data_IF_992313607080
#
_entry.id   IF_992313607080
#
_cell.length_a   1.000
_cell.length_b   1.000
_cell.length_c   1.000
_cell.angle_alpha   90.00
_cell.angle_beta   90.00
_cell.angle_gamma   90.00
#
_symmetry.space_group_name_H-M   'P 1'
#
loop_
_entity.id
_entity.type
_entity.pdbx_description
1 polymer ?
#
# COMPACT_ATOMS: atom_id res chain seq x y z
N UNK A 1 22.96 -8.56 69.24
CA UNK A 1 22.81 -8.11 67.99
C UNK A 1 23.17 -8.30 66.95
N UNK A 2 23.17 -8.99 65.76
CA UNK A 2 21.72 -9.71 65.50
C UNK A 2 21.15 -8.70 64.50
N UNK A 3 21.34 -8.73 63.15
CA UNK A 3 21.07 -8.85 61.59
C UNK A 3 20.12 -7.11 61.92
N UNK A 4 20.85 -6.34 60.95
CA UNK A 4 20.50 -5.65 60.32
C UNK A 4 21.90 -4.62 59.13
N UNK A 5 22.12 -5.65 58.02
CA UNK A 5 23.33 -4.62 56.91
C UNK A 5 22.95 -5.71 56.03
N UNK A 6 21.41 -6.94 55.46
CA UNK A 6 22.09 -7.34 54.19
C UNK A 6 20.98 -7.60 53.73
N UNK A 7 20.01 -6.77 53.28
CA UNK A 7 18.61 -6.35 52.58
C UNK A 7 18.31 -5.38 51.68
N UNK A 8 18.97 -4.28 51.49
CA UNK A 8 19.24 -3.25 50.70
C UNK A 8 19.92 -3.86 49.17
N UNK A 9 20.46 -4.69 48.34
CA UNK A 9 21.02 -5.26 47.12
C UNK A 9 20.23 -6.09 46.67
N UNK A 10 19.10 -6.67 47.00
CA UNK A 10 18.45 -7.22 46.27
C UNK A 10 16.85 -7.38 45.80
N UNK A 11 16.67 -5.65 45.68
CA UNK A 11 15.69 -4.84 45.96
C UNK A 11 15.24 -4.03 44.50
N UNK A 12 16.76 -4.42 43.17
CA UNK A 12 17.12 -3.15 42.18
C UNK A 12 17.15 -4.68 41.12
N UNK A 13 16.93 -5.55 40.74
CA UNK A 13 17.04 -6.87 40.22
C UNK A 13 16.01 -7.66 39.71
N UNK A 14 14.67 -6.49 39.98
CA UNK A 14 12.99 -7.36 39.40
C UNK A 14 12.31 -6.13 38.82
N UNK A 15 13.35 -5.45 38.73
CA UNK A 15 12.11 -4.21 37.16
C UNK A 15 12.35 -4.90 35.80
N UNK A 16 11.42 -5.70 35.90
CA UNK A 16 11.11 -6.53 34.32
C UNK A 16 10.91 -5.49 33.63
N UNK A 17 11.31 -5.79 31.88
CA UNK A 17 11.68 -5.00 30.80
C UNK A 17 9.82 -5.59 30.53
N UNK A 18 9.01 -4.87 30.92
CA UNK A 18 7.51 -5.04 30.81
C UNK A 18 7.10 -3.68 30.74
N UNK A 19 7.28 -3.27 29.32
CA UNK A 19 6.77 -2.10 28.67
C UNK A 19 7.66 -1.12 28.00
N UNK A 20 7.86 -1.31 27.16
CA UNK A 20 8.00 -0.84 26.07
C UNK A 20 6.63 -1.18 24.98
N UNK A 21 5.80 0.08 25.15
CA UNK A 21 4.87 0.29 24.33
C UNK A 21 5.62 0.02 22.90
N UNK A 22 5.82 -1.14 22.31
CA UNK A 22 6.21 -0.81 20.86
C UNK A 22 5.48 0.12 20.28
N UNK A 23 5.82 1.11 19.99
CA UNK A 23 4.79 2.04 19.10
C UNK A 23 3.81 1.60 18.32
N UNK A 24 3.23 1.45 18.71
CA UNK A 24 1.86 0.79 17.78
C UNK A 24 1.56 1.47 16.41
N UNK A 25 2.24 1.35 15.55
CA UNK A 25 2.31 1.83 13.87
C UNK A 25 0.78 1.97 13.51
N UNK A 26 0.29 3.07 13.84
CA UNK A 26 -1.05 3.10 13.62
C UNK A 26 -1.22 3.11 11.72
N UNK A 27 -0.22 3.02 10.87
CA UNK A 27 -0.24 2.34 9.86
C UNK A 27 0.01 1.08 9.45
N UNK A 28 0.06 0.18 10.17
CA UNK A 28 -0.21 -1.36 10.14
C UNK A 28 -1.23 -1.71 9.75
N UNK A 29 -1.33 -2.52 8.51
CA UNK A 29 -3.03 -3.14 8.67
C UNK A 29 -3.17 -4.35 9.67
N UNK A 30 -2.27 -4.69 10.24
CA UNK A 30 -2.59 -6.22 11.54
C UNK A 30 -3.13 -4.89 12.75
N UNK A 31 -3.22 -3.77 12.47
CA UNK A 31 -3.30 -3.02 13.78
C UNK A 31 -5.18 -3.06 13.72
N UNK A 32 -5.71 -2.22 12.37
CA UNK A 32 -6.53 -2.24 11.80
C UNK A 32 -7.81 -3.80 11.77
N UNK A 33 -7.45 -4.46 11.34
CA UNK A 33 -7.66 -5.82 11.43
C UNK A 33 -7.65 -6.33 13.05
N UNK A 34 -7.04 -6.50 13.62
CA UNK A 34 -7.37 -6.77 14.81
C UNK A 34 -8.14 -5.77 15.88
N UNK A 35 -8.30 -4.78 15.60
CA UNK A 35 -9.33 -3.88 16.20
C UNK A 35 -10.93 -3.51 15.37
N UNK A 36 -10.95 -4.25 14.43
CA UNK A 36 -12.00 -4.67 13.42
C UNK A 36 -12.83 -5.86 13.73
N UNK A 37 -11.68 -7.16 14.08
CA UNK A 37 -12.09 -7.95 14.53
C UNK A 37 -12.68 -7.94 16.24
N UNK A 38 -11.93 -7.18 17.09
CA UNK A 38 -12.74 -7.00 18.22
C UNK A 38 -13.91 -5.99 18.46
N UNK A 39 -14.06 -5.34 17.24
CA UNK A 39 -15.42 -4.44 17.42
C UNK A 39 -16.50 -5.38 16.81
N UNK A 40 -16.37 -6.09 15.79
CA UNK A 40 -16.89 -6.70 15.17
C UNK A 40 -17.17 -8.07 16.13
N UNK A 41 -16.49 -8.51 17.29
CA UNK A 41 -16.86 -9.39 17.82
C UNK A 41 -17.97 -9.00 19.02
N UNK A 42 -17.69 -7.87 19.17
CA UNK A 42 -18.49 -6.82 20.73
C UNK A 42 -19.94 -6.61 19.95
N UNK A 43 -20.16 -6.34 19.05
CA UNK A 43 -21.33 -6.45 18.35
C UNK A 43 -22.05 -7.38 18.29
N UNK A 44 -21.15 -8.39 17.95
CA UNK A 44 -21.92 -9.81 17.83
C UNK A 44 -22.86 -10.02 19.30
N UNK A 45 -21.40 -10.46 20.28
CA UNK A 45 -22.05 -10.55 21.43
C UNK A 45 -23.18 -10.07 22.76
N UNK A 46 -23.50 -8.64 21.91
CA UNK A 46 -24.47 -7.70 22.48
C UNK A 46 -25.62 -8.36 22.24
N UNK A 47 -25.68 -8.20 20.56
CA UNK A 47 -26.71 -9.10 19.58
C UNK A 47 -27.41 -10.15 20.13
N UNK A 48 -26.27 -10.92 20.50
CA UNK A 48 -26.73 -12.60 20.92
C UNK A 48 -27.35 -12.51 22.60
N UNK A 49 -26.81 -11.83 23.63
CA UNK A 49 -27.24 -11.69 24.76
C UNK A 49 -28.37 -10.54 24.59
N UNK A 50 -28.61 -9.78 23.93
CA UNK A 50 -30.17 -8.97 23.40
C UNK A 50 -31.06 -9.83 23.28
N UNK A 51 -31.04 -11.36 21.94
CA UNK A 51 -31.53 -11.98 21.06
C UNK A 51 -32.08 -12.72 22.09
N UNK A 52 -31.00 -13.58 22.90
CA UNK A 52 -31.21 -14.71 24.00
C UNK A 52 -32.26 -13.76 25.18
N UNK A 53 -32.33 -12.77 25.18
CA UNK A 53 -33.49 -12.36 26.49
C UNK A 53 -35.13 -12.15 26.02
N UNK A 54 -34.45 -12.10 24.65
CA UNK A 54 -36.22 -11.56 23.92
C UNK A 54 -37.04 -13.03 23.62
N UNK A 55 -35.52 -14.18 23.22
CA UNK A 55 -36.28 -15.79 22.91
C UNK A 55 -37.01 -16.23 24.36
N UNK A 56 -36.35 -16.27 25.78
CA UNK A 56 -36.76 -16.18 27.14
C UNK A 56 -38.08 -15.92 27.33
N UNK A 57 -38.18 -14.65 27.09
CA UNK A 57 -39.51 -13.99 26.91
C UNK A 57 -40.36 -14.45 26.12
N UNK A 58 -40.31 -14.82 25.35
CA UNK A 58 -40.95 -15.63 23.95
C UNK A 58 -41.61 -16.94 24.43
N UNK A 59 -40.78 -17.34 24.70
CA UNK A 59 -40.60 -19.48 25.41
C UNK A 59 -41.89 -18.78 26.49
N UNK A 60 -41.48 -17.96 27.51
CA UNK A 60 -42.93 -17.91 28.70
C UNK A 60 -43.94 -17.37 28.00
N UNK A 61 -43.85 -16.39 27.22
CA UNK A 61 -45.52 -16.58 26.74
C UNK A 61 -45.80 -17.28 25.85
N UNK A 62 -45.40 -18.04 24.91
CA UNK A 62 -45.11 -19.12 24.55
C UNK A 62 -46.33 -20.26 24.65
N UNK A 63 -45.84 -20.61 26.38
CA UNK A 63 -46.04 -21.78 27.19
C UNK A 63 -47.34 -21.51 27.85
N UNK A 64 -47.47 -19.87 27.44
CA UNK A 64 -49.00 -19.37 28.62
C UNK A 64 -50.07 -19.26 27.52
N UNK A 65 -49.56 -19.62 25.93
CA UNK A 65 -50.89 -19.72 24.96
C UNK A 65 -51.13 -21.49 24.79
N UNK A 66 -49.85 -22.36 25.16
CA UNK A 66 -50.15 -23.73 24.41
C UNK A 66 -50.83 -23.89 25.76
N UNK A 67 -51.14 -23.56 27.21
CA UNK A 67 -51.87 -24.22 28.29
C UNK A 67 -52.80 -23.07 28.20
N UNK A 68 -53.38 -22.06 27.47
CA UNK A 68 -54.55 -21.24 27.92
C UNK A 68 -55.82 -21.19 26.50
N UNK A 69 -56.80 -21.60 26.89
CA UNK A 69 -57.96 -21.05 26.99
C UNK A 69 -58.71 -21.11 27.82
N UNK A 70 -59.30 -22.86 27.86
CA UNK A 70 -59.67 -23.53 29.20
C UNK A 70 -59.65 -23.05 30.44
N UNK A 71 -57.89 -22.52 31.12
CA UNK A 71 -57.90 -21.98 32.40
C UNK A 71 -57.24 -20.87 32.56
N UNK A 72 -57.55 -19.54 31.88
CA UNK A 72 -57.05 -18.46 32.04
C UNK A 72 -58.01 -17.28 31.36
N UNK A 73 -59.17 -17.73 30.31
CA UNK A 73 -60.27 -17.18 29.97
C UNK A 73 -59.72 -15.89 28.96
N UNK A 74 -60.36 -15.65 27.85
CA UNK A 74 -60.15 -15.07 26.57
C UNK A 74 -59.47 -14.05 26.73
N UNK A 75 -59.41 -13.18 27.67
CA UNK A 75 -58.73 -11.76 28.21
C UNK A 75 -57.29 -11.95 28.33
N UNK A 76 -57.05 -13.21 28.98
CA UNK A 76 -55.37 -13.23 29.01
C UNK A 76 -54.73 -14.26 27.94
N UNK A 77 -55.42 -14.57 27.36
CA UNK A 77 -55.10 -15.29 25.85
C UNK A 77 -54.66 -14.07 24.86
N UNK A 78 -55.57 -13.16 24.43
CA UNK A 78 -55.06 -12.30 23.62
C UNK A 78 -54.43 -11.19 24.24
N UNK A 79 -53.87 -10.66 25.31
CA UNK A 79 -52.64 -9.99 25.51
C UNK A 79 -51.45 -11.27 25.64
N UNK A 80 -51.44 -12.18 26.00
CA UNK A 80 -50.47 -13.14 25.46
C UNK A 80 -49.87 -13.26 23.85
N UNK A 81 -50.99 -13.04 23.20
CA UNK A 81 -51.01 -13.24 21.90
C UNK A 81 -50.35 -11.87 21.45
N UNK A 82 -50.76 -10.60 21.72
CA UNK A 82 -50.29 -9.52 21.50
C UNK A 82 -48.89 -9.41 21.82
N UNK A 83 -48.36 -9.95 22.99
CA UNK A 83 -47.75 -9.75 23.27
C UNK A 83 -46.46 -10.46 22.38
N UNK A 84 -46.55 -11.49 22.29
CA UNK A 84 -46.20 -12.57 21.27
C UNK A 84 -45.34 -11.72 19.92
N UNK A 85 -46.69 -11.07 19.30
CA UNK A 85 -46.63 -10.41 17.95
C UNK A 85 -45.80 -8.69 18.61
N UNK A 86 -45.81 -8.20 19.76
CA UNK A 86 -44.81 -7.15 19.80
C UNK A 86 -43.23 -7.56 20.03
N UNK A 87 -43.45 -9.05 20.91
CA UNK A 87 -41.38 -9.97 20.78
C UNK A 87 -41.15 -9.80 19.47
N UNK A 88 -42.03 -10.26 18.74
CA UNK A 88 -41.22 -10.79 17.09
C UNK A 88 -40.89 -9.71 16.57
N UNK A 89 -41.86 -8.61 16.98
CA UNK A 89 -41.02 -7.32 15.84
C UNK A 89 -40.27 -6.21 16.20
N UNK A 90 -39.98 -7.36 18.00
CA UNK A 90 -38.53 -6.40 18.69
C UNK A 90 -37.64 -7.43 17.89
N UNK A 91 -37.79 -8.54 17.91
CA UNK A 91 -36.62 -9.43 17.46
C UNK A 91 -36.16 -9.17 16.09
N UNK A 92 -37.02 -8.59 15.26
CA UNK A 92 -36.64 -8.34 13.84
C UNK A 92 -36.31 -6.87 13.62
N UNK A 93 -36.45 -6.10 14.33
CA UNK A 93 -36.22 -4.73 14.86
C UNK A 93 -34.80 -4.83 14.85
N UNK A 94 -34.33 -5.99 16.25
CA UNK A 94 -33.04 -6.04 16.97
C UNK A 94 -32.13 -6.57 15.68
N UNK A 95 -32.14 -7.25 14.90
CA UNK A 95 -31.81 -8.06 13.63
C UNK A 95 -31.07 -6.91 12.64
N UNK A 96 -32.34 -6.18 12.27
CA UNK A 96 -32.16 -4.79 11.21
C UNK A 96 -31.20 -4.04 12.34
N UNK A 97 -31.29 -3.71 13.30
CA UNK A 97 -30.43 -2.94 14.11
C UNK A 97 -28.96 -3.77 13.95
N UNK A 98 -28.85 -4.73 14.18
CA UNK A 98 -27.28 -5.52 14.40
C UNK A 98 -26.73 -5.50 12.73
N UNK A 99 -27.64 -6.22 11.87
CA UNK A 99 -27.05 -5.62 10.49
C UNK A 99 -26.40 -4.43 9.76
N UNK A 100 -27.46 -3.44 10.74
CA UNK A 100 -26.81 -2.01 10.29
C UNK A 100 -25.77 -1.70 11.02
N UNK A 101 -25.40 -1.82 12.09
CA UNK A 101 -24.32 -2.00 13.21
C UNK A 101 -22.84 -2.40 12.76
N UNK A 102 -23.26 -3.74 12.33
CA UNK A 102 -21.97 -4.58 11.59
C UNK A 102 -21.94 -3.57 10.11
N UNK A 103 -22.75 -3.27 9.36
CA UNK A 103 -22.37 -2.26 7.85
C UNK A 103 -21.63 -1.05 8.48
N UNK A 104 -22.13 -0.40 9.73
CA UNK A 104 -21.34 0.92 10.02
C UNK A 104 -19.67 0.09 10.35
N UNK A 105 -19.97 -0.35 11.39
CA UNK A 105 -18.41 -0.80 12.07
C UNK A 105 -17.38 -1.31 10.57
N UNK A 106 -17.82 -1.93 9.81
CA UNK A 106 -17.25 -2.31 8.50
C UNK A 106 -16.97 -1.16 7.38
N UNK A 107 -17.83 -0.37 6.96
CA UNK A 107 -17.82 0.83 6.38
C UNK A 107 -16.89 1.85 7.19
N UNK A 108 -16.82 2.24 8.34
CA UNK A 108 -15.93 3.04 8.76
C UNK A 108 -14.18 2.46 9.19
N UNK A 109 -14.60 1.08 9.27
CA UNK A 109 -13.19 0.46 9.25
C UNK A 109 -12.64 0.71 7.53
N UNK A 110 -13.43 0.87 6.47
CA UNK A 110 -13.34 0.54 5.50
C UNK A 110 -12.60 1.98 4.93
N UNK A 111 -13.10 3.48 5.79
CA UNK A 111 -12.58 4.61 5.32
C UNK A 111 -11.19 4.57 5.99
N UNK A 112 -11.11 3.86 6.99
CA UNK A 112 -9.60 3.87 7.63
C UNK A 112 -8.49 2.87 6.55
N UNK A 113 -8.53 2.24 6.18
CA UNK A 113 -8.14 1.15 5.15
C UNK A 113 -7.88 2.19 3.87
N UNK A 114 -8.69 3.12 3.29
CA UNK A 114 -8.53 3.68 2.12
C UNK A 114 -7.65 5.08 2.62
N UNK A 115 -7.68 5.74 3.59
CA UNK A 115 -6.70 6.40 4.37
C UNK A 115 -5.40 5.76 4.59
N UNK A 116 -5.18 4.76 4.75
CA UNK A 116 -4.17 3.92 4.98
C UNK A 116 -3.34 3.63 3.62
N UNK A 117 -4.23 2.94 2.64
CA UNK A 117 -4.01 3.22 1.36
C UNK A 117 -3.45 4.27 0.23
N UNK A 118 -3.97 5.36 0.71
CA UNK A 118 -3.43 6.83 0.28
C UNK A 118 -2.12 6.84 0.61
N UNK A 119 -1.69 7.08 1.93
CA UNK A 119 -0.84 7.12 2.55
C UNK A 119 0.34 6.09 1.92
N UNK A 120 0.39 4.92 1.89
CA UNK A 120 1.15 4.30 1.03
C UNK A 120 1.50 4.58 0.10
N UNK A 121 0.36 4.60 -0.92
CA UNK A 121 0.79 5.72 -2.77
C UNK A 121 1.19 6.92 -2.55
N UNK A 122 1.65 8.06 -1.39
CA UNK A 122 2.14 8.78 -1.99
C UNK A 122 3.34 8.40 -1.12
N UNK A 123 3.74 7.49 -0.19
CA UNK A 123 5.19 6.95 0.58
C UNK A 123 6.30 6.41 -0.75
N UNK A 124 4.77 5.74 -1.97
CA UNK A 124 5.24 5.05 -3.12
C UNK A 124 6.05 6.13 -4.11
N UNK A 125 5.19 7.55 -3.92
CA UNK A 125 5.52 8.52 -4.72
C UNK A 125 6.89 9.16 -4.69
N UNK A 126 6.84 9.48 -3.44
CA UNK A 126 8.31 9.41 -2.73
C UNK A 126 9.41 8.64 -2.84
N UNK A 127 8.76 7.88 -3.08
CA UNK A 127 9.89 6.60 -2.95
C UNK A 127 10.73 7.10 -4.21
N UNK A 128 9.81 7.00 -5.21
CA UNK A 128 10.16 6.98 -6.50
C UNK A 128 10.61 8.27 -6.91
N UNK A 129 10.58 9.41 -6.42
CA UNK A 129 11.21 10.77 -6.92
C UNK A 129 12.68 10.70 -6.10
N UNK A 130 12.65 10.04 -5.01
CA UNK A 130 14.02 10.07 -4.01
C UNK A 130 15.05 9.08 -5.26
N UNK A 131 14.54 8.23 -5.41
CA UNK A 131 16.04 7.78 -6.89
C UNK A 131 16.28 8.13 -7.70
N UNK A 132 17.04 9.38 -7.06
CA UNK A 132 18.05 10.48 -8.48
C UNK A 132 18.80 9.69 -8.96
N UNK A 133 19.30 8.57 -8.64
CA UNK A 133 20.45 7.84 -9.47
C UNK A 133 20.16 7.45 -10.34
N UNK A 134 18.41 7.07 -11.12
CA UNK A 134 18.51 6.62 -12.39
C UNK A 134 17.83 7.63 -13.16
N UNK A 135 17.63 9.36 -12.42
CA UNK A 135 17.59 10.17 -13.45
C UNK A 135 19.30 10.61 -14.00
N UNK A 136 20.36 10.30 -13.37
CA UNK A 136 21.74 10.52 -13.96
C UNK A 136 22.12 9.02 -14.62
N UNK A 137 20.85 8.06 -15.53
CA UNK A 137 21.65 6.94 -16.06
C UNK A 137 22.08 7.19 -17.12
N UNK A 138 21.76 8.20 -17.83
CA UNK A 138 22.20 8.79 -19.16
C UNK A 138 23.48 9.73 -18.71
N UNK A 139 24.14 9.25 -17.56
CA UNK A 139 25.71 10.06 -16.91
C UNK A 139 26.32 8.96 -17.55
N UNK A 140 26.05 8.05 -16.40
CA UNK A 140 26.64 6.86 -15.93
C UNK A 140 27.10 6.30 -17.18
N UNK A 141 26.00 5.95 -18.24
CA UNK A 141 26.72 5.57 -19.32
C UNK A 141 27.57 5.95 -20.65
N UNK A 142 27.71 7.50 -20.29
CA UNK A 142 27.96 8.55 -21.26
C UNK A 142 29.55 8.52 -21.53
N UNK A 143 30.52 8.01 -21.27
CA UNK A 143 32.01 8.25 -22.18
C UNK A 143 32.68 9.65 -21.72
N UNK A 144 31.87 10.38 -22.16
CA UNK A 144 32.50 11.90 -21.83
C UNK A 144 32.20 12.44 -20.56
N UNK A 145 31.29 11.63 -19.89
CA UNK A 145 31.42 11.91 -17.90
C UNK A 145 32.68 11.71 -17.34
N UNK A 146 33.72 10.93 -18.20
CA UNK A 146 34.84 10.62 -17.08
C UNK A 146 35.72 11.29 -18.01
N UNK A 147 36.67 12.06 -17.12
CA UNK A 147 37.73 12.83 -17.43
C UNK A 147 39.09 11.98 -17.76
N UNK A 148 39.39 10.56 -17.71
CA UNK A 148 40.13 10.25 -18.23
C UNK A 148 39.87 9.67 -19.14
N UNK A 149 38.37 9.66 -19.86
CA UNK A 149 38.24 9.52 -21.15
C UNK A 149 38.03 10.35 -21.98
N UNK A 150 37.82 11.35 -21.81
CA UNK A 150 38.47 12.74 -22.21
C UNK A 150 39.63 12.93 -22.16
N UNK A 151 40.44 12.90 -21.19
CA UNK A 151 42.06 13.11 -21.80
C UNK A 151 42.31 11.94 -22.66
N UNK A 152 42.19 10.94 -22.57
CA UNK A 152 42.74 9.89 -23.91
C UNK A 152 41.78 10.35 -25.04
N UNK A 153 40.68 10.85 -25.41
CA UNK A 153 39.76 11.04 -26.20
C UNK A 153 40.61 12.16 -27.27
N UNK A 154 41.07 13.63 -26.39
CA UNK A 154 41.70 14.67 -26.54
C UNK A 154 43.47 14.03 -27.29
N UNK A 155 44.29 13.05 -26.60
CA UNK A 155 45.15 13.05 -27.33
C UNK A 155 45.02 11.81 -28.49
N UNK A 156 44.14 11.84 -28.38
CA UNK A 156 44.01 10.50 -30.11
C UNK A 156 43.17 11.89 -30.73
N UNK A 157 42.83 12.91 -30.54
CA UNK A 157 41.96 13.60 -31.81
C UNK A 157 43.34 14.38 -32.43
N UNK A 158 43.88 14.94 -31.21
CA UNK A 158 45.58 15.40 -31.39
C UNK A 158 46.18 14.88 -32.36
N UNK A 159 46.36 13.36 -32.62
CA UNK A 159 47.33 12.66 -33.23
C UNK A 159 46.30 12.22 -34.93
N UNK A 160 45.40 12.52 -34.40
CA UNK A 160 44.18 12.46 -35.66
C UNK A 160 44.23 14.01 -36.53
N UNK A 161 44.34 15.00 -36.10
CA UNK A 161 44.48 16.69 -36.73
C UNK A 161 45.79 16.27 -37.27
N UNK A 162 46.97 16.07 -37.11
CA UNK A 162 48.02 16.17 -37.51
C UNK A 162 48.30 15.52 -39.05
N UNK A 163 47.06 14.92 -39.27
CA UNK A 163 47.15 14.41 -40.72
C UNK A 163 45.16 14.80 -41.60
N UNK A 164 44.67 15.82 -41.33
CA UNK A 164 43.49 15.97 -41.58
C UNK A 164 42.48 14.83 -41.94
N UNK A 165 42.21 13.68 -41.61
CA UNK A 165 41.99 12.60 -42.54
C UNK A 165 40.42 12.12 -42.18
N UNK A 166 40.07 12.45 -40.70
CA UNK A 166 38.60 12.22 -39.94
C UNK A 166 38.55 12.99 -38.81
N UNK A 167 37.36 13.48 -38.58
CA UNK A 167 36.86 14.60 -37.38
C UNK A 167 35.10 14.05 -37.40
N UNK A 168 35.13 13.73 -35.61
CA UNK A 168 33.57 13.73 -35.59
C UNK A 168 32.99 14.56 -35.50
N UNK A 169 31.72 14.90 -36.02
CA UNK A 169 30.70 16.12 -35.96
C UNK A 169 30.63 16.00 -34.39
N UNK A 170 29.92 17.07 -34.67
CA UNK A 170 29.74 17.76 -32.63
C UNK A 170 28.58 17.19 -32.41
N UNK A 171 27.95 16.91 -33.05
CA UNK A 171 26.03 16.29 -33.20
C UNK A 171 26.50 14.81 -32.65
N UNK A 172 27.51 14.37 -33.20
CA UNK A 172 27.77 12.75 -32.94
C UNK A 172 28.95 12.39 -31.92
N UNK A 173 29.37 13.33 -31.59
CA UNK A 173 30.71 13.32 -30.28
C UNK A 173 29.68 13.43 -28.59
N UNK A 174 28.63 13.79 -28.80
CA UNK A 174 27.46 14.13 -27.81
C UNK A 174 26.81 11.96 -27.98
N UNK A 175 26.78 11.39 -28.74
CA UNK A 175 26.11 10.39 -28.47
C UNK A 175 27.30 9.56 -27.96
N UNK A 176 26.84 8.31 -26.53
CA UNK A 176 27.85 7.68 -26.06
C UNK A 176 28.24 6.89 -27.13
N UNK A 177 27.39 5.95 -27.33
CA UNK A 177 28.01 5.26 -28.51
C UNK A 177 28.95 5.36 -29.75
N UNK A 178 28.45 6.39 -30.71
CA UNK A 178 29.50 6.88 -31.31
C UNK A 178 30.51 7.53 -30.97
N UNK A 179 30.44 8.29 -29.60
CA UNK A 179 32.00 8.54 -28.89
C UNK A 179 33.07 7.71 -28.52
N UNK A 180 32.22 6.45 -28.08
CA UNK A 180 32.96 4.92 -27.99
C UNK A 180 33.71 4.39 -29.01
N UNK A 181 32.46 4.24 -30.34
CA UNK A 181 33.21 3.70 -31.44
C UNK A 181 34.32 4.97 -31.97
N UNK A 182 34.12 5.91 -31.85
CA UNK A 182 34.95 7.20 -32.63
C UNK A 182 36.11 6.87 -32.10
N UNK A 183 36.33 6.76 -30.48
CA UNK A 183 37.55 6.80 -29.75
C UNK A 183 38.59 5.00 -30.32
N UNK A 184 37.46 4.53 -30.52
CA UNK A 184 38.52 2.75 -30.42
C UNK A 184 39.06 2.90 -31.71
N UNK A 185 38.06 3.50 -32.92
CA UNK A 185 38.23 3.60 -34.35
C UNK A 185 39.78 4.38 -34.55
N UNK A 186 39.93 5.27 -33.81
CA UNK A 186 40.22 6.66 -34.17
C UNK A 186 41.78 6.10 -33.22
N UNK A 187 41.83 5.18 -32.11
CA UNK A 187 43.92 4.69 -32.03
C UNK A 187 43.78 3.81 -32.79
N UNK A 188 43.03 3.08 -33.75
CA UNK A 188 43.30 1.91 -34.47
C UNK A 188 44.73 2.98 -35.71
N UNK A 189 44.08 4.08 -36.48
CA UNK A 189 43.66 4.74 -37.66
C UNK A 189 44.69 5.97 -37.28
N UNK A 190 45.13 6.27 -36.36
CA UNK A 190 45.75 7.60 -35.54
C UNK A 190 47.27 6.65 -35.95
N UNK A 191 48.17 8.39 -36.56
CA UNK A 191 49.68 8.25 -36.44
C UNK A 191 50.06 8.24 -34.77
N UNK A 192 51.19 6.94 -34.19
CA UNK A 192 51.35 6.66 -33.22
C UNK A 192 52.44 5.74 -32.48
N UNK A 193 52.87 5.41 -31.81
CA UNK A 193 53.99 4.31 -31.64
C UNK A 193 52.76 3.10 -31.11
N UNK A 194 53.08 2.50 -31.51
CA UNK A 194 51.65 0.95 -30.97
C UNK A 194 51.94 1.02 -29.60
N UNK A 195 53.35 0.53 -28.50
CA UNK A 195 52.55 0.60 -27.83
C UNK A 195 52.17 1.77 -26.66
N UNK A 196 52.37 2.92 -27.13
CA UNK A 196 51.40 4.21 -26.69
C UNK A 196 50.40 4.11 -27.26
N UNK A 197 49.59 3.66 -28.27
CA UNK A 197 48.05 3.70 -28.44
C UNK A 197 47.07 2.18 -27.71
N UNK A 198 48.40 1.55 -27.73
CA UNK A 198 48.06 0.02 -26.50
C UNK A 198 47.58 0.59 -25.05
N UNK A 199 48.35 1.59 -24.46
CA UNK A 199 48.48 2.30 -23.09
C UNK A 199 47.18 3.22 -23.39
N UNK A 200 46.83 3.55 -24.31
CA UNK A 200 46.21 4.67 -24.00
C UNK A 200 44.65 4.08 -24.05
N UNK A 201 44.76 3.01 -24.90
CA UNK A 201 43.32 1.99 -25.55
C UNK A 201 43.14 1.23 -23.87
N UNK A 202 44.03 0.82 -23.17
CA UNK A 202 44.04 0.18 -21.90
C UNK A 202 43.40 1.38 -20.62
N UNK A 203 43.75 2.35 -20.56
CA UNK A 203 43.52 3.19 -19.64
C UNK A 203 42.00 3.69 -19.75
N UNK A 204 41.43 3.56 -20.71
CA UNK A 204 39.77 3.56 -20.99
C UNK A 204 39.30 2.07 -21.39
N UNK A 205 39.67 1.00 -21.77
CA UNK A 205 39.23 -0.02 -22.20
C UNK A 205 37.97 -0.19 -21.15
N UNK A 206 37.66 -0.18 -20.02
CA UNK A 206 36.72 -0.20 -19.16
C UNK A 206 35.62 0.34 -19.06
N UNK A 207 35.84 1.88 -19.29
CA UNK A 207 34.86 2.76 -19.39
C UNK A 207 34.33 2.88 -20.92
N UNK A 208 34.81 2.47 -21.74
CA UNK A 208 34.23 1.54 -23.14
C UNK A 208 33.34 0.97 -23.28
N UNK A 209 33.92 -0.39 -22.79
CA UNK A 209 33.03 -1.69 -22.61
C UNK A 209 31.57 -1.50 -21.39
N UNK A 210 32.21 -0.78 -20.31
CA UNK A 210 31.04 -0.72 -19.62
C UNK A 210 30.01 0.69 -20.09
N UNK A 211 30.53 1.30 -20.93
CA UNK A 211 29.58 2.33 -21.94
C UNK A 211 28.87 1.24 -22.93
N UNK A 212 29.44 0.80 -24.10
CA UNK A 212 28.72 -0.04 -24.57
C UNK A 212 27.62 -1.23 -23.92
N UNK A 213 28.08 -1.78 -23.06
CA UNK A 213 27.22 -2.96 -22.37
C UNK A 213 26.29 -2.42 -21.72
N UNK A 214 26.54 -1.35 -20.97
CA UNK A 214 24.83 -0.92 -19.90
C UNK A 214 24.29 0.08 -20.07
N UNK A 215 24.53 0.84 -21.51
CA UNK A 215 24.15 1.92 -22.43
C UNK A 215 22.52 1.03 -22.45
N UNK A 216 22.26 -0.11 -23.12
CA UNK A 216 21.09 -0.08 -23.20
C UNK A 216 20.30 -0.82 -21.68
N UNK A 217 20.99 -1.22 -21.29
CA UNK A 217 20.57 -2.21 -19.86
C UNK A 217 20.24 -1.05 -19.24
N UNK A 218 21.13 -0.54 -18.62
CA UNK A 218 20.74 1.16 -17.54
C UNK A 218 19.31 2.05 -18.05
N UNK A 219 19.46 2.44 -19.81
CA UNK A 219 18.14 2.91 -20.13
C UNK A 219 16.93 1.88 -19.77
N UNK A 220 16.98 0.55 -20.11
CA UNK A 220 16.06 -0.25 -20.31
C UNK A 220 15.44 -0.04 -18.30
N UNK A 221 16.04 0.43 -17.45
CA UNK A 221 16.04 0.44 -15.94
C UNK A 221 15.01 1.71 -15.83
N UNK A 222 16.00 2.23 -16.73
CA UNK A 222 15.34 3.98 -16.77
C UNK A 222 13.93 3.96 -16.99
N UNK A 223 13.92 3.64 -18.19
CA UNK A 223 12.27 3.57 -19.17
C UNK A 223 10.92 3.01 -18.13
N UNK A 224 11.66 1.45 -17.32
CA UNK A 224 10.56 1.04 -16.21
C UNK A 224 10.85 1.41 -15.38
N UNK A 225 11.29 2.60 -14.63
CA UNK A 225 11.04 2.97 -13.45
C UNK A 225 9.93 4.50 -13.63
N UNK A 226 10.27 5.20 -14.79
CA UNK A 226 9.61 5.74 -15.59
C UNK A 226 7.76 5.16 -15.35
N UNK A 227 8.11 3.42 -15.84
CA UNK A 227 6.79 3.21 -16.14
C UNK A 227 5.84 3.06 -14.47
N UNK A 228 6.39 2.39 -13.66
CA UNK A 228 6.47 1.95 -12.89
C UNK A 228 5.64 4.01 -11.82
N UNK A 229 6.14 4.85 -11.84
CA UNK A 229 6.11 6.40 -11.51
C UNK A 229 4.70 6.56 -12.07
N UNK A 230 4.41 6.28 -13.57
CA UNK A 230 2.81 6.43 -14.25
C UNK A 230 2.21 5.70 -13.58
N UNK A 231 2.58 4.37 -13.43
CA UNK A 231 1.27 3.61 -12.62
C UNK A 231 0.57 3.77 -11.52
N UNK A 232 1.90 3.97 -10.66
CA UNK A 232 1.39 4.80 -9.25
C UNK A 232 0.65 6.19 -9.34
N UNK A 233 0.34 6.75 -9.80
CA UNK A 233 0.26 7.84 -10.52
C UNK A 233 -1.51 7.60 -10.74
N UNK A 234 -1.29 6.28 -11.75
CA UNK A 234 -2.71 6.23 -12.15
C UNK A 234 -3.12 5.04 -10.63
N UNK A 235 -2.46 4.60 -9.91
CA UNK A 235 -3.32 4.22 -8.44
C UNK A 235 -3.81 4.82 -7.92
N UNK A 236 -2.96 6.03 -7.48
CA UNK A 236 -3.15 7.24 -6.89
C UNK A 236 -4.79 7.91 -7.33
N UNK A 237 -4.73 8.05 -8.57
CA UNK A 237 -5.88 8.90 -9.35
C UNK A 237 -7.33 7.80 -8.72
N UNK A 238 -7.38 6.34 -9.30
CA UNK A 238 -7.86 5.18 -8.20
C UNK A 238 -8.68 5.32 -7.35
N UNK A 239 -7.37 5.38 -6.30
CA UNK A 239 -7.44 5.87 -4.95
C UNK A 239 -8.76 7.01 -4.12
N UNK A 240 -8.29 8.44 -5.22
CA UNK A 240 -8.69 9.10 -5.19
C UNK A 240 -10.28 9.18 -5.30
N UNK A 241 -10.65 8.41 -6.73
CA UNK A 241 -11.92 8.20 -7.17
C UNK A 241 -12.35 6.85 -6.12
N UNK A 242 -12.12 6.25 -5.69
CA UNK A 242 -12.60 5.00 -4.41
C UNK A 242 -13.11 6.01 -3.56
N UNK A 243 -12.41 6.76 -2.77
CA UNK A 243 -12.91 7.74 -1.71
C UNK A 243 -13.92 8.44 -2.14
N UNK A 244 -14.74 9.13 -3.15
CA UNK A 244 -14.99 9.73 -3.36
C UNK A 244 -16.91 9.07 -3.59
N UNK A 245 -16.33 7.75 -4.13
CA UNK A 245 -17.83 6.95 -4.58
C UNK A 245 -17.88 6.46 -3.16
N UNK A 246 -17.02 6.09 -2.14
CA UNK A 246 -17.27 5.61 -1.24
C UNK A 246 -18.24 6.58 0.19
N UNK A 247 -17.54 7.84 -0.16
CA UNK A 247 -18.01 8.74 1.02
C UNK A 247 -19.13 9.55 0.51
N UNK A 248 -19.74 9.38 -1.10
CA UNK A 248 -21.02 9.90 -1.46
C UNK A 248 -22.00 9.46 -0.73
N UNK A 249 -21.84 7.90 -0.25
CA UNK A 249 -22.90 6.97 0.38
C UNK A 249 -23.74 8.33 1.45
N UNK A 250 -22.41 8.12 2.49
CA UNK A 250 -22.76 9.23 3.39
C UNK A 250 -23.37 10.87 3.25
N UNK A 251 -23.50 11.28 1.85
CA UNK A 251 -23.41 12.94 1.68
C UNK A 251 -22.15 13.69 1.84
N UNK A 252 -20.94 12.84 1.87
CA UNK A 252 -19.79 13.40 1.88
C UNK A 252 -19.12 13.90 0.99
N UNK A 253 -18.41 14.91 0.45
CA UNK A 253 -18.30 15.67 -0.70
C UNK A 253 -17.08 16.29 -1.42
N UNK A 254 -16.24 16.66 -0.10
CA UNK A 254 -15.06 16.86 -0.20
C UNK A 254 -14.17 15.88 -0.98
N UNK A 255 -13.23 15.82 -1.79
CA UNK A 255 -12.10 15.11 -2.37
C UNK A 255 -10.85 14.24 -1.50
N UNK A 256 -10.18 13.80 -1.39
CA UNK A 256 -9.63 13.13 -0.21
C UNK A 256 -8.11 13.77 -0.10
N UNK A 257 -7.72 13.99 -0.89
CA UNK A 257 -6.21 14.89 -1.31
C UNK A 257 -6.53 16.13 -0.22
N UNK A 258 -7.83 16.81 -0.59
CA UNK A 258 -8.31 18.17 0.25
C UNK A 258 -8.81 17.41 1.80
N UNK A 259 -9.51 16.48 2.20
CA UNK A 259 -9.72 15.75 3.58
C UNK A 259 -8.53 15.77 3.92
N UNK A 260 -7.48 14.80 3.38
CA UNK A 260 -6.23 14.56 4.08
C UNK A 260 -5.37 15.69 4.38
N UNK A 261 -5.18 17.07 3.65
CA UNK A 261 -4.65 17.99 3.73
C UNK A 261 -5.06 19.20 5.04
N UNK A 262 -6.79 19.16 5.07
CA UNK A 262 -7.13 20.28 6.24
C UNK A 262 -7.53 18.86 7.70
N UNK A 263 -7.43 17.25 7.27
CA UNK A 263 -7.62 16.78 8.64
C UNK A 263 -9.04 16.42 8.67
N UNK A 264 -9.90 16.45 7.90
CA UNK A 264 -11.17 16.44 7.86
C UNK A 264 -12.20 15.34 8.39
N UNK A 265 -11.20 14.76 8.89
CA UNK A 265 -11.55 12.90 8.40
C UNK A 265 -13.09 13.04 9.99
N UNK A 266 -13.08 14.06 10.83
CA UNK A 266 -14.29 14.04 12.07
C UNK A 266 -15.46 14.41 11.06
N UNK A 267 -15.47 15.21 10.23
CA UNK A 267 -16.32 15.37 9.57
C UNK A 267 -17.44 14.23 8.54
N UNK A 268 -16.21 13.38 8.01
CA UNK A 268 -16.24 12.36 7.75
C UNK A 268 -17.55 11.25 8.51
N UNK A 269 -16.91 10.94 9.60
CA UNK A 269 -17.46 10.02 10.65
C UNK A 269 -18.88 10.93 11.40
N UNK A 270 -19.09 11.96 11.14
CA UNK A 270 -20.25 12.88 11.94
C UNK A 270 -21.33 12.76 10.75
N UNK A 271 -21.12 12.56 9.85
CA UNK A 271 -21.93 12.67 8.02
C UNK A 271 -21.91 10.72 8.18
N UNK A 272 -21.65 9.92 8.62
CA UNK A 272 -21.60 8.47 9.01
C UNK A 272 -22.85 8.50 10.09
N UNK A 273 -22.09 9.19 10.95
CA UNK A 273 -23.26 8.91 12.19
C UNK A 273 -24.65 9.45 12.20
N UNK A 274 -24.75 10.67 11.54
CA UNK A 274 -25.50 10.98 10.51
C UNK A 274 -26.78 10.33 9.99
N UNK A 275 -25.89 9.46 9.03
CA UNK A 275 -26.83 8.28 7.88
C UNK A 275 -27.46 7.14 8.93
N UNK A 276 -25.99 6.79 10.21
CA UNK A 276 -26.69 5.89 10.56
C UNK A 276 -27.95 6.21 11.44
N UNK A 277 -28.03 6.70 12.14
CA UNK A 277 -29.30 7.61 12.75
C UNK A 277 -30.50 7.86 12.12
N UNK A 278 -30.68 8.00 10.83
CA UNK A 278 -31.26 8.32 10.15
C UNK A 278 -32.33 6.55 9.84
N UNK A 279 -30.85 5.71 9.39
CA UNK A 279 -31.45 4.47 9.14
C UNK A 279 -32.21 3.69 10.37
N UNK A 280 -31.23 3.64 11.56
CA UNK A 280 -31.96 3.39 12.82
C UNK A 280 -33.63 4.04 12.97
N UNK A 281 -33.76 5.10 12.81
CA UNK A 281 -35.19 5.28 12.99
C UNK A 281 -36.02 4.85 11.68
N UNK A 282 -35.72 4.67 10.52
CA UNK A 282 -36.29 3.62 9.49
C UNK A 282 -36.71 2.46 9.87
N UNK A 283 -35.53 1.49 10.71
CA UNK A 283 -35.87 0.48 11.73
C UNK A 283 -36.64 0.05 11.87
N UNK A 284 -36.44 1.57 13.66
CA UNK A 284 -38.00 1.07 13.95
C UNK A 284 -39.22 1.59 13.54
N UNK A 285 -39.17 2.11 11.95
CA UNK A 285 -40.67 2.19 11.53
C UNK A 285 -41.02 0.94 10.33
N UNK A 286 -39.88 0.29 10.05
CA UNK A 286 -39.71 -0.78 9.21
C UNK A 286 -41.36 -1.71 9.00
N UNK A 287 -41.60 -1.74 10.70
CA UNK A 287 -43.16 -2.87 10.37
C UNK A 287 -44.00 -1.85 9.96
N UNK A 288 -44.18 -0.86 10.12
CA UNK A 288 -45.57 0.16 9.92
C UNK A 288 -45.33 0.77 8.84
N UNK A 289 -44.22 1.26 8.38
CA UNK A 289 -43.92 1.97 6.55
C UNK A 289 -43.03 1.05 5.84
N UNK A 290 -43.56 0.20 5.04
CA UNK A 290 -42.92 -0.07 3.91
C UNK A 290 -41.52 0.64 3.12
N UNK A 291 -42.00 1.86 3.14
CA UNK A 291 -41.22 3.01 2.67
C UNK A 291 -40.23 3.00 3.54
N UNK A 292 -40.15 3.20 4.91
CA UNK A 292 -38.96 3.29 5.52
C UNK A 292 -38.14 1.65 5.87
N UNK A 293 -38.36 0.76 5.56
CA UNK A 293 -37.73 -0.22 5.52
C UNK A 293 -36.96 -0.68 3.99
N UNK A 294 -37.50 -0.51 2.80
CA UNK A 294 -37.32 -0.28 1.64
C UNK A 294 -35.86 0.86 1.81
N UNK A 295 -35.76 2.00 2.38
CA UNK A 295 -34.72 3.02 2.34
C UNK A 295 -33.52 2.07 3.62
N UNK A 296 -33.87 1.46 4.96
CA UNK A 296 -33.41 0.85 5.83
C UNK A 296 -32.13 -0.26 4.84
N UNK A 297 -33.20 -1.28 3.91
CA UNK A 297 -32.32 -2.03 3.24
C UNK A 297 -31.35 -1.73 2.29
N UNK A 298 -31.66 -0.58 1.34
CA UNK A 298 -31.16 0.30 0.42
C UNK A 298 -29.53 0.94 1.26
N UNK A 299 -29.81 1.66 2.14
CA UNK A 299 -29.31 2.10 3.15
C UNK A 299 -27.87 1.02 3.69
N UNK A 300 -28.17 -0.03 4.02
CA UNK A 300 -27.04 -1.38 4.52
C UNK A 300 -26.53 -1.88 3.20
N UNK A 301 -27.24 -2.08 2.02
CA UNK A 301 -26.89 -2.22 0.43
C UNK A 301 -25.56 -1.27 0.48
N UNK A 302 -26.17 0.16 0.48
CA UNK A 302 -24.65 1.13 -0.32
C UNK A 302 -24.11 0.98 0.84
N UNK A 303 -23.79 0.47 2.10
CA UNK A 303 -22.43 0.80 3.01
C UNK A 303 -21.66 -0.80 2.32
N UNK A 304 -22.71 -1.86 2.26
CA UNK A 304 -21.93 -3.02 2.10
C UNK A 304 -21.08 -2.91 0.02
N UNK A 305 -21.90 -2.33 -0.49
CA UNK A 305 -21.50 -1.90 -2.28
C UNK A 305 -20.10 -1.43 -2.22
N UNK A 306 -19.85 -0.15 -1.38
CA UNK A 306 -18.79 0.32 -1.14
C UNK A 306 -17.78 -0.33 -0.54
N UNK A 307 -17.89 -1.44 0.26
CA UNK A 307 -16.95 -2.64 0.80
C UNK A 307 -16.40 -3.18 -0.48
N UNK A 308 -17.22 -3.48 -1.29
CA UNK A 308 -16.90 -4.18 -2.26
C UNK A 308 -16.07 -3.72 -3.25
N UNK A 309 -16.18 -2.22 -3.30
CA UNK A 309 -15.97 -1.44 -4.31
C UNK A 309 -13.83 -1.38 -3.55
N UNK A 310 -13.78 -1.35 -2.16
CA UNK A 310 -12.49 -1.21 -1.44
C UNK A 310 -11.76 -2.43 -1.57
N UNK A 311 -12.38 -3.61 -2.19
CA UNK A 311 -11.67 -4.64 -2.32
C UNK A 311 -10.93 -4.76 -3.40
N UNK A 312 -11.82 -4.56 -4.59
CA UNK A 312 -11.19 -4.35 -6.00
C UNK A 312 -9.95 -3.46 -6.43
N UNK A 313 -10.21 -2.67 -4.85
CA UNK A 313 -9.12 -1.43 -5.16
C UNK A 313 -7.79 -2.05 -4.74
N UNK A 314 -8.01 -2.70 -3.11
CA UNK A 314 -6.86 -3.47 -2.92
C UNK A 314 -6.01 -4.48 -3.41
N UNK A 315 -7.17 -5.50 -4.46
CA UNK A 315 -6.41 -6.07 -5.29
C UNK A 315 -5.51 -5.43 -6.14
N UNK A 316 -6.13 -4.25 -6.99
CA UNK A 316 -5.07 -3.76 -8.01
C UNK A 316 -3.94 -3.08 -6.99
N UNK A 317 -4.13 -3.07 -6.24
CA UNK A 317 -3.24 -2.20 -5.15
C UNK A 317 -2.02 -3.68 -5.51
N UNK A 318 -2.36 -4.86 -4.54
CA UNK A 318 -1.65 -5.64 -4.43
C UNK A 318 -0.73 -6.29 -5.64
N UNK A 319 -1.52 -6.48 -6.94
CA UNK A 319 -1.20 -6.32 -7.90
C UNK A 319 0.00 -5.81 -8.93
N UNK A 320 -0.07 -4.33 -8.57
CA UNK A 320 0.93 -3.04 -8.44
C UNK A 320 2.10 -3.62 -7.76
N UNK A 321 2.20 -3.70 -6.26
CA UNK A 321 3.50 -4.37 -5.02
C UNK A 321 3.90 -5.43 -5.75
N UNK A 322 3.16 -6.07 -6.35
CA UNK A 322 3.67 -7.53 -6.76
C UNK A 322 4.23 -7.26 -8.27
N UNK A 323 4.01 -6.61 -8.89
CA UNK A 323 4.38 -6.21 -10.71
C UNK A 323 5.70 -5.27 -9.81
N UNK A 324 6.09 -4.73 -8.94
CA UNK A 324 7.20 -3.52 -8.68
C UNK A 324 8.24 -4.44 -8.20
N UNK A 325 8.20 -5.30 -7.15
CA UNK A 325 8.98 -6.18 -6.59
C UNK A 325 9.52 -6.97 -7.53
N UNK A 326 8.89 -7.58 -8.86
CA UNK A 326 9.43 -7.68 -10.15
C UNK A 326 10.27 -6.63 -10.68
N UNK A 327 10.13 -5.87 -11.05
CA UNK A 327 10.76 -4.92 -11.43
C UNK A 327 12.03 -4.57 -11.18
N UNK A 328 12.03 -4.51 -9.32
CA UNK A 328 12.95 -4.60 -8.89
C UNK A 328 13.73 -5.58 -8.69
N UNK A 329 13.30 -6.90 -8.81
CA UNK A 329 14.41 -8.11 -8.99
C UNK A 329 15.07 -7.88 -10.82
N UNK A 330 14.73 -8.22 -11.55
CA UNK A 330 14.88 -7.62 -13.07
C UNK A 330 15.80 -6.64 -13.42
N UNK A 331 15.85 -5.76 -12.44
CA UNK A 331 16.84 -4.50 -12.12
C UNK A 331 18.54 -4.85 -11.44
N UNK A 332 17.96 -5.75 -10.40
CA UNK A 332 19.17 -6.23 -10.19
C UNK A 332 19.53 -7.36 -10.56
N UNK A 333 19.36 -8.34 -11.45
CA UNK A 333 19.80 -9.09 -12.20
C UNK A 333 20.09 -8.39 -13.50
N UNK A 334 19.95 -6.95 -14.06
CA UNK A 334 20.87 -6.39 -14.91
C UNK A 334 21.89 -5.68 -14.98
N UNK A 335 21.96 -5.40 -13.71
CA UNK A 335 23.00 -4.38 -12.71
C UNK A 335 24.26 -5.42 -12.83
N UNK A 336 23.58 -6.81 -12.22
CA UNK A 336 24.53 -7.95 -11.49
C UNK A 336 25.45 -8.81 -12.78
N UNK A 337 24.65 -8.19 -14.28
CA UNK A 337 25.15 -9.19 -15.19
C UNK A 337 26.22 -8.34 -16.16
N UNK A 338 26.93 -6.98 -15.53
CA UNK A 338 28.04 -6.72 -16.00
C UNK A 338 29.10 -7.62 -16.29
N UNK A 339 29.91 -8.82 -16.40
CA UNK A 339 30.84 -9.34 -17.00
C UNK A 339 32.03 -9.32 -16.45
N UNK A 340 32.72 -7.93 -16.81
CA UNK A 340 33.67 -7.54 -16.51
C UNK A 340 33.70 -6.43 -15.36
N UNK A 341 33.17 -6.31 -14.17
CA UNK A 341 32.84 -5.96 -13.13
C UNK A 341 34.33 -5.91 -12.31
N UNK A 342 34.61 -7.45 -12.09
CA UNK A 342 35.70 -7.55 -11.26
C UNK A 342 36.80 -7.22 -11.72
N UNK A 343 37.04 -6.75 -13.26
CA UNK A 343 38.46 -6.18 -13.56
C UNK A 343 38.21 -4.89 -13.73
N UNK A 344 37.17 -4.56 -13.87
CA UNK A 344 36.99 -3.00 -14.36
C UNK A 344 36.70 -2.08 -12.77
N UNK A 345 36.08 -2.72 -11.82
CA UNK A 345 36.08 -2.15 -10.22
C UNK A 345 36.59 -0.76 -9.85
N UNK A 346 37.84 -0.76 -10.33
CA UNK A 346 38.44 0.74 -9.77
C UNK A 346 38.43 1.78 -11.03
N UNK A 347 37.97 1.86 -11.97
CA UNK A 347 37.77 2.20 -12.67
C UNK A 347 35.66 2.50 -13.43
N UNK A 348 35.27 1.83 -12.65
CA UNK A 348 33.73 1.79 -12.59
C UNK A 348 33.07 3.29 -11.99
N UNK A 349 32.00 3.83 -12.69
CA UNK A 349 31.59 5.19 -11.54
C UNK A 349 30.61 4.58 -10.71
N UNK A 350 31.02 5.68 -9.39
CA UNK A 350 30.84 5.20 -8.14
C UNK A 350 29.23 5.37 -8.26
N UNK A 351 28.44 5.96 -8.88
CA UNK A 351 26.90 5.55 -8.83
C UNK A 351 26.52 4.49 -9.54
N UNK A 352 27.51 3.49 -10.06
CA UNK A 352 26.78 2.39 -10.70
C UNK A 352 26.65 0.84 -9.21
N UNK A 353 27.92 1.84 -8.12
CA UNK A 353 27.98 0.64 -6.86
C UNK A 353 26.55 1.33 -6.00
N UNK A 354 26.18 2.82 -6.32
CA UNK A 354 25.13 3.47 -5.00
C UNK A 354 23.65 3.06 -6.49
N UNK A 355 24.21 2.81 -7.56
CA UNK A 355 22.50 1.83 -7.97
C UNK A 355 22.38 0.97 -7.71
N UNK A 356 23.27 0.20 -7.35
CA UNK A 356 23.55 -1.60 -7.21
C UNK A 356 22.98 -1.34 -5.52
N UNK A 357 23.38 -0.53 -4.79
CA UNK A 357 22.93 -1.05 -3.22
C UNK A 357 21.26 -0.34 -3.48
N UNK A 358 20.99 1.14 -4.13
CA UNK A 358 19.69 1.46 -3.93
C UNK A 358 18.53 0.34 -4.89
N UNK A 359 18.85 -0.20 -5.39
CA UNK A 359 17.88 -1.66 -6.00
C UNK A 359 17.50 -2.35 -4.99
N UNK A 360 18.83 -2.47 -4.66
CA UNK A 360 18.36 -3.92 -3.07
C UNK A 360 18.09 -3.59 -1.84
N UNK A 361 17.87 -1.99 -1.60
CA UNK A 361 17.20 -1.02 -0.66
C UNK A 361 16.13 -1.14 -0.87
N UNK A 362 15.59 -0.91 -2.11
CA UNK A 362 14.43 -1.04 -2.96
C UNK A 362 13.52 -2.15 -2.94
N UNK A 363 14.25 -3.63 -2.94
CA UNK A 363 13.73 -4.48 -2.93
C UNK A 363 13.15 -5.05 -1.68
N UNK A 364 14.17 -4.39 -0.23
CA UNK A 364 13.77 -4.72 1.09
C UNK A 364 12.31 -3.90 1.35
N UNK A 365 12.48 -2.71 0.89
CA UNK A 365 11.40 -1.71 0.82
C UNK A 365 9.79 -2.31 0.08
N UNK A 366 9.75 -2.60 -0.74
CA UNK A 366 8.75 -2.83 -1.34
C UNK A 366 8.09 -4.09 -0.66
N UNK A 367 9.35 -5.36 -0.08
CA UNK A 367 8.67 -6.61 0.56
C UNK A 367 8.12 -6.49 1.88
N UNK A 368 8.80 -5.22 2.87
CA UNK A 368 8.58 -5.13 3.89
C UNK A 368 7.34 -4.08 4.26
N UNK A 369 7.54 -2.37 3.23
CA UNK A 369 7.07 -1.65 3.66
C UNK A 369 5.24 -1.13 3.00
N UNK A 370 5.31 -1.88 1.82
CA UNK A 370 4.48 -1.39 0.37
C UNK A 370 3.71 -2.50 0.80
N UNK A 371 3.88 -3.69 0.97
CA UNK A 371 3.26 -5.23 0.70
C UNK A 371 2.75 -5.51 1.78
N UNK A 372 1.50 -5.45 1.89
CA UNK A 372 0.78 -5.89 2.75
C UNK A 372 0.12 -7.64 3.16
N UNK A 373 0.95 -8.04 3.66
CA UNK A 373 0.60 -9.65 3.62
C UNK A 373 -0.97 -10.06 4.13
N UNK A 374 -1.19 -9.06 5.00
CA UNK A 374 -2.78 -9.45 5.33
C UNK A 374 -4.21 -9.28 4.13
N UNK A 375 -3.50 -8.35 3.40
CA UNK A 375 -4.17 -8.19 1.84
C UNK A 375 -4.42 -9.55 0.95
N UNK A 376 -3.53 -10.51 1.29
CA UNK A 376 -3.25 -11.52 0.41
C UNK A 376 -3.99 -12.65 1.23
N UNK A 377 -4.61 -12.72 2.60
CA UNK A 377 -5.30 -13.33 3.23
C UNK A 377 -6.34 -13.28 3.54
N UNK A 378 -7.44 -14.82 2.89
CA UNK A 378 -8.93 -14.20 2.90
C UNK A 378 -9.44 -13.91 4.49
N UNK A 379 -8.63 -13.44 5.69
CA UNK A 379 -8.95 -12.72 7.06
C UNK A 379 -9.57 -11.44 6.66
N UNK A 380 -8.51 -10.40 6.36
CA UNK A 380 -9.44 -9.48 5.90
C UNK A 380 -10.82 -8.84 5.18
N UNK A 381 -10.96 -10.20 4.09
CA UNK A 381 -11.97 -10.20 3.21
C UNK A 381 -13.27 -10.76 3.79
N UNK A 382 -12.57 -11.67 4.76
CA UNK A 382 -13.55 -12.09 6.19
C UNK A 382 -14.35 -11.22 6.97
N UNK A 383 -13.65 -10.47 7.71
CA UNK A 383 -13.60 -9.33 8.30
C UNK A 383 -14.70 -8.18 7.82
N UNK A 384 -14.36 -8.21 6.54
CA UNK A 384 -14.83 -7.03 5.63
C UNK A 384 -16.90 -7.45 4.92
N UNK A 385 -16.49 -8.78 4.84
CA UNK A 385 -17.91 -9.22 4.35
C UNK A 385 -18.81 -10.18 5.59
N UNK A 386 -17.88 -10.61 6.34
CA UNK A 386 -18.69 -11.96 7.69
C UNK A 386 -18.13 -12.99 6.74
N UNK A 387 -17.94 -13.65 7.34
CA UNK A 387 -17.81 -15.62 7.10
C UNK A 387 -19.04 -15.69 6.44
N UNK A 388 -18.58 -16.40 4.83
CA UNK A 388 -19.62 -17.20 4.17
C UNK A 388 -19.76 -18.44 4.82
N UNK A 389 -20.99 -18.59 5.54
CA UNK A 389 -21.33 -19.74 6.36
C UNK A 389 -21.15 -21.00 5.53
#
# INVERSE_FOLDING_TARGET
MKTATLLFVWGLLYCSPICAEIEKDSLSMQFVAEEMEAELTGIHQDFEAAEAALQVELAAVNHILENGYAGRGMSAYLQAMNRKLELRDKMDILEDMYQLSMAKARYRKGLELVKLMYEKILGLDHHFYSLETYNNIAQMTNPNAYPDFQKSKGDIEKRLKKNNKIRLPNLLSSNPLMSATFSLMASFVGEGEPRKKEKDLEEVACILDFTVRMYADLNLIFYETEFLKESNNSLKADCLQLFKDYAKIIGYKVALDVCRADDDWETVYDKLDLFITEMEANAVKSKDDPAANRNLMKGIANLEFSIDRLLDFLEKYNAFIAQGGKYYQKFEVIVSNYQNEAACAGQLPHQFSTLKQDIKYSIEKFNEAYNIAELNGSKLKDLLYGIED
#
